data_IF_734888180916
#
_entry.id   IF_734888180916
#
_cell.length_a   1.000
_cell.length_b   1.000
_cell.length_c   1.000
_cell.angle_alpha   90.00
_cell.angle_beta   90.00
_cell.angle_gamma   90.00
#
_symmetry.space_group_name_H-M   'P 1'
#
loop_
_entity.id
_entity.type
_entity.pdbx_description
1 polymer ?
#
# COMPACT_ATOMS: atom_id res chain seq x y z
N UNK A 1 22.66 14.29 25.87
CA UNK A 1 21.35 14.29 25.06
C UNK A 1 21.03 12.89 24.81
N UNK A 2 19.68 12.57 25.71
CA UNK A 2 19.32 11.47 24.58
C UNK A 2 19.29 11.76 22.76
N UNK A 3 19.13 10.54 22.17
CA UNK A 3 19.06 11.12 20.52
C UNK A 3 17.76 10.49 19.91
N UNK A 4 17.35 10.74 18.71
CA UNK A 4 16.32 9.84 18.26
C UNK A 4 16.27 10.32 16.92
N UNK A 5 16.36 9.23 16.10
CA UNK A 5 16.47 8.77 14.55
C UNK A 5 14.79 9.27 14.36
N UNK A 6 14.81 9.72 13.29
CA UNK A 6 13.39 9.57 12.41
C UNK A 6 13.29 9.51 11.09
N UNK A 7 13.25 8.47 10.43
CA UNK A 7 13.08 8.13 9.29
C UNK A 7 12.01 7.94 8.58
N UNK A 8 11.43 8.81 7.09
CA UNK A 8 10.89 9.09 6.70
C UNK A 8 10.78 8.92 5.08
N UNK A 9 9.72 8.44 4.16
CA UNK A 9 9.86 8.67 2.63
C UNK A 9 10.19 9.97 2.65
N UNK A 10 10.14 9.70 0.62
CA UNK A 10 10.01 11.05 -0.09
C UNK A 10 9.60 12.01 0.21
N UNK A 11 8.23 11.75 0.77
CA UNK A 11 6.70 12.51 0.25
C UNK A 11 7.11 13.03 1.47
N UNK A 12 7.02 12.62 2.77
CA UNK A 12 6.64 13.28 4.31
C UNK A 12 8.17 14.08 4.69
N UNK A 13 9.62 13.87 3.64
CA UNK A 13 10.59 14.39 3.86
C UNK A 13 10.52 15.67 2.94
N UNK A 14 9.44 15.45 2.13
CA UNK A 14 8.97 17.06 1.54
C UNK A 14 10.21 16.85 0.00
N UNK A 15 10.45 15.74 -0.61
CA UNK A 15 11.42 16.11 -1.70
C UNK A 15 10.39 16.24 -2.73
N UNK A 16 9.57 15.29 -2.86
CA UNK A 16 8.68 15.15 -3.68
C UNK A 16 7.06 13.42 -3.42
N UNK A 17 6.34 13.41 -4.30
CA UNK A 17 5.39 12.80 -4.46
C UNK A 17 6.11 11.48 -5.15
N UNK A 18 5.12 10.46 -5.71
CA UNK A 18 5.56 9.20 -6.70
C UNK A 18 6.88 9.26 -7.66
N UNK A 19 6.65 10.31 -8.41
CA UNK A 19 7.71 10.93 -9.14
C UNK A 19 9.06 11.19 -8.37
N UNK A 20 9.21 11.00 -7.50
CA UNK A 20 10.83 11.00 -6.55
C UNK A 20 10.74 9.46 -5.88
N UNK A 21 9.61 8.38 -6.08
CA UNK A 21 9.82 7.29 -5.44
C UNK A 21 10.95 6.69 -5.45
N UNK A 22 11.82 6.97 -6.58
CA UNK A 22 13.34 6.66 -7.16
C UNK A 22 14.67 7.10 -6.36
N UNK A 23 13.99 7.84 -5.43
CA UNK A 23 15.24 8.72 -5.10
C UNK A 23 15.98 7.86 -3.79
N UNK A 24 17.67 7.31 -3.73
CA UNK A 24 18.15 6.68 -2.60
C UNK A 24 18.23 7.63 -1.37
N UNK A 25 18.19 6.23 -0.34
CA UNK A 25 18.35 6.89 0.82
C UNK A 25 19.05 7.81 1.48
N UNK A 26 19.21 8.86 2.21
CA UNK A 26 19.51 9.71 2.44
C UNK A 26 19.32 10.44 4.17
N UNK A 27 19.89 11.99 4.15
CA UNK A 27 19.94 12.40 5.14
C UNK A 27 19.61 14.23 4.74
N UNK A 28 18.61 14.75 5.29
CA UNK A 28 18.51 16.42 5.15
C UNK A 28 19.49 16.64 5.83
N UNK A 29 20.08 18.03 5.39
CA UNK A 29 20.75 19.28 6.76
C UNK A 29 19.95 19.29 7.99
N UNK A 30 18.35 19.06 7.85
CA UNK A 30 17.43 19.56 8.83
C UNK A 30 16.28 18.72 9.04
N UNK A 31 15.60 19.17 9.68
CA UNK A 31 14.63 18.78 10.28
C UNK A 31 13.42 18.80 8.84
N UNK A 32 12.64 18.44 8.56
CA UNK A 32 11.60 18.10 7.42
C UNK A 32 10.19 17.54 7.87
N UNK A 33 9.11 17.91 7.34
CA UNK A 33 7.65 17.26 7.58
C UNK A 33 7.61 17.29 9.21
N UNK A 34 7.68 15.80 9.34
CA UNK A 34 6.88 15.37 11.00
C UNK A 34 7.91 15.26 11.70
N UNK A 35 9.13 15.39 11.23
CA UNK A 35 10.27 15.63 12.55
C UNK A 35 10.57 16.47 13.10
N UNK A 36 10.31 18.22 12.37
CA UNK A 36 9.92 18.90 13.25
C UNK A 36 8.02 19.09 14.25
N UNK A 37 7.60 18.22 14.00
CA UNK A 37 6.67 17.64 14.86
C UNK A 37 6.81 17.09 15.84
N UNK A 38 7.88 16.12 15.65
CA UNK A 38 8.51 15.07 16.47
C UNK A 38 9.48 15.89 18.02
N UNK A 39 10.14 16.56 17.05
CA UNK A 39 11.06 17.44 17.80
C UNK A 39 10.24 18.45 19.05
N UNK A 40 9.46 19.21 18.25
CA UNK A 40 8.86 20.25 19.42
C UNK A 40 7.88 18.81 20.60
N UNK A 41 7.56 17.60 20.26
CA UNK A 41 6.76 16.97 21.16
C UNK A 41 7.54 16.06 22.36
N UNK A 42 9.42 16.34 21.68
CA UNK A 42 10.35 15.87 22.64
C UNK A 42 11.27 16.68 23.16
N UNK A 43 10.97 17.77 23.42
CA UNK A 43 11.27 19.08 23.73
C UNK A 43 11.93 18.92 25.15
N UNK A 44 13.28 19.38 25.20
CA UNK A 44 13.97 19.18 26.56
C UNK A 44 14.22 18.01 27.16
N UNK A 45 13.95 16.97 26.25
CA UNK A 45 14.13 14.97 27.24
C UNK A 45 14.91 14.73 25.74
N UNK A 46 14.83 14.80 24.00
CA UNK A 46 15.57 14.54 23.67
C UNK A 46 15.82 15.10 22.28
N UNK A 47 17.25 15.11 21.35
CA UNK A 47 17.52 15.84 19.97
C UNK A 47 16.93 14.92 19.08
N UNK A 48 16.13 15.43 18.35
CA UNK A 48 15.63 14.16 16.68
C UNK A 48 16.45 15.16 15.58
N UNK A 49 17.70 14.01 15.33
CA UNK A 49 18.66 13.79 14.38
C UNK A 49 17.84 14.49 13.06
N UNK A 50 18.68 15.25 12.13
CA UNK A 50 18.38 15.43 10.92
C UNK A 50 17.20 14.54 10.40
N UNK A 51 16.38 14.97 9.69
CA UNK A 51 15.77 13.40 9.08
C UNK A 51 16.26 12.79 7.68
N UNK A 52 16.10 12.02 8.48
CA UNK A 52 16.39 10.15 7.26
C UNK A 52 15.25 10.51 5.98
N UNK A 53 15.57 10.26 4.58
CA UNK A 53 14.33 9.54 4.17
C UNK A 53 15.38 8.56 2.85
N UNK A 54 13.85 8.31 2.24
CA UNK A 54 13.91 7.50 1.38
C UNK A 54 13.40 7.23 0.19
N UNK A 55 13.20 6.36 -0.74
CA UNK A 55 12.23 6.10 -2.02
C UNK A 55 11.50 5.04 -1.58
N UNK A 56 10.23 5.45 -1.75
CA UNK A 56 9.64 3.82 -1.47
C UNK A 56 9.80 3.24 -2.71
N UNK A 57 9.97 3.34 -3.83
CA UNK A 57 10.40 2.24 -4.88
C UNK A 57 11.39 2.00 -4.75
N UNK A 58 12.50 2.77 -4.50
CA UNK A 58 13.98 2.51 -4.92
C UNK A 58 14.13 1.28 -3.40
N UNK A 59 13.68 1.50 -1.97
CA UNK A 59 13.58 0.51 -1.19
C UNK A 59 13.57 -0.83 -1.79
N UNK A 60 12.14 -0.83 -2.85
CA UNK A 60 11.43 -2.02 -3.19
C UNK A 60 12.46 -2.77 -3.99
N UNK A 61 12.75 -2.00 -4.71
CA UNK A 61 13.83 -2.60 -6.09
C UNK A 61 15.10 -2.64 -5.85
N UNK A 62 16.11 -2.15 -5.17
CA UNK A 62 17.19 -1.70 -4.58
C UNK A 62 16.67 -2.33 -2.77
N UNK A 63 16.66 -3.25 -2.89
CA UNK A 63 16.32 -3.64 -0.92
C UNK A 63 17.62 -3.46 -0.66
N UNK A 64 18.70 -4.52 -1.22
CA UNK A 64 19.92 -4.12 -0.16
C UNK A 64 20.86 -2.80 -0.17
N UNK A 65 20.82 -2.30 -1.31
CA UNK A 65 21.39 -0.76 -1.58
C UNK A 65 20.79 0.12 -0.43
N UNK A 66 19.43 0.44 -0.20
CA UNK A 66 18.84 0.93 0.51
C UNK A 66 18.91 0.48 1.82
N UNK A 67 18.82 -0.79 2.21
CA UNK A 67 18.72 -1.15 3.64
C UNK A 67 20.30 -0.76 3.93
N UNK A 68 21.64 -0.59 2.91
CA UNK A 68 22.68 -0.75 3.75
C UNK A 68 22.93 0.91 3.65
N UNK A 69 22.13 1.76 3.11
CA UNK A 69 22.37 3.08 3.06
C UNK A 69 21.57 3.81 4.27
N UNK A 70 20.41 3.18 4.44
CA UNK A 70 19.60 3.72 5.98
C UNK A 70 20.57 3.30 6.88
N UNK A 71 20.92 1.70 6.87
CA UNK A 71 21.87 1.40 8.13
C UNK A 71 22.74 2.53 8.73
N UNK A 72 23.87 2.93 7.77
CA UNK A 72 24.82 3.89 7.59
C UNK A 72 23.89 5.40 8.51
N UNK A 73 23.02 5.72 7.99
CA UNK A 73 22.77 6.93 8.30
C UNK A 73 21.78 6.79 9.69
N UNK A 74 21.47 5.75 9.80
CA UNK A 74 20.62 5.55 11.01
C UNK A 74 21.99 5.49 12.42
N UNK A 75 22.70 4.69 11.98
CA UNK A 75 24.49 4.56 12.76
C UNK A 75 24.77 5.95 13.03
N UNK A 76 25.13 6.52 11.53
CA UNK A 76 25.32 8.33 11.78
C UNK A 76 24.84 9.08 13.03
N UNK A 77 23.22 8.58 13.07
CA UNK A 77 22.40 9.43 13.69
C UNK A 77 22.79 9.40 15.15
N UNK A 78 23.47 8.33 15.63
CA UNK A 78 23.85 8.16 17.17
C UNK A 78 22.13 8.00 17.95
N UNK A 79 21.72 7.68 17.17
CA UNK A 79 19.85 7.03 18.00
C UNK A 79 20.16 5.85 18.93
N UNK A 80 19.71 6.49 19.86
CA UNK A 80 18.85 5.97 21.54
C UNK A 80 17.94 4.88 20.85
N UNK A 81 17.26 5.71 19.98
CA UNK A 81 15.55 5.39 19.74
C UNK A 81 15.13 5.73 18.56
N UNK A 82 14.82 4.65 17.43
CA UNK A 82 14.70 4.98 15.92
C UNK A 82 12.68 5.27 15.84
N UNK A 83 12.34 5.87 15.31
CA UNK A 83 11.01 6.41 14.57
C UNK A 83 10.82 6.04 13.61
N UNK A 84 10.22 5.68 12.41
CA UNK A 84 9.67 4.88 11.80
C UNK A 84 7.99 5.72 10.97
N UNK A 85 8.31 6.33 10.08
CA UNK A 85 7.25 6.84 9.41
C UNK A 85 6.16 7.87 10.55
N UNK A 86 5.21 8.45 10.32
CA UNK A 86 3.90 7.42 10.36
C UNK A 86 3.29 6.96 8.71
N UNK A 87 3.06 5.97 8.51
CA UNK A 87 2.69 5.11 7.18
C UNK A 87 1.63 5.43 7.32
N UNK A 88 0.62 5.55 8.06
CA UNK A 88 -0.95 5.43 7.78
C UNK A 88 -1.27 4.53 7.08
N UNK A 89 -2.24 4.21 6.07
CA UNK A 89 -2.58 3.52 5.11
C UNK A 89 -2.23 3.32 3.94
N UNK A 90 -0.31 3.65 4.04
CA UNK A 90 0.26 3.51 2.41
C UNK A 90 1.02 2.26 2.68
N UNK A 91 0.96 0.99 1.82
CA UNK A 91 0.83 0.49 1.93
C UNK A 91 2.97 -0.27 1.61
N UNK A 92 3.59 0.27 0.31
CA UNK A 92 4.70 0.17 0.30
C UNK A 92 5.58 1.00 1.25
N UNK A 93 4.99 2.23 1.53
CA UNK A 93 5.85 2.54 2.67
C UNK A 93 6.10 1.95 4.13
N UNK A 94 4.69 1.08 4.82
CA UNK A 94 4.23 0.56 5.78
C UNK A 94 5.47 -0.57 5.73
N UNK A 95 5.20 -1.14 4.59
CA UNK A 95 5.92 -2.22 4.46
C UNK A 95 7.79 -2.05 4.43
N UNK A 96 8.42 -0.80 4.37
CA UNK A 96 9.37 -0.34 4.45
C UNK A 96 9.58 -0.40 6.16
N UNK A 97 9.12 0.60 6.45
CA UNK A 97 8.85 1.17 7.94
C UNK A 97 9.14 -0.20 8.86
N UNK A 98 8.28 -1.18 8.99
CA UNK A 98 8.25 -2.86 9.58
C UNK A 98 9.72 -3.43 9.13
N UNK A 99 10.01 -3.29 7.72
CA UNK A 99 11.33 -4.20 7.15
C UNK A 99 12.47 -3.47 7.84
N UNK A 100 12.91 -2.13 7.89
CA UNK A 100 13.42 -0.90 8.42
C UNK A 100 13.85 -1.47 10.45
N UNK A 101 12.83 -1.32 10.69
CA UNK A 101 12.45 -1.93 12.18
C UNK A 101 13.11 -3.37 12.33
N UNK A 102 12.28 -3.80 11.45
CA UNK A 102 13.01 -5.52 11.67
C UNK A 102 14.33 -5.05 11.98
N UNK A 103 15.26 -4.81 10.41
CA UNK A 103 16.66 -5.21 10.98
C UNK A 103 17.43 -4.27 12.11
N UNK A 104 16.72 -3.00 11.98
CA UNK A 104 17.28 -1.69 12.92
C UNK A 104 17.19 -2.68 14.58
N UNK A 105 16.48 -3.55 14.89
CA UNK A 105 15.91 -4.26 16.14
C UNK A 105 16.90 -5.46 16.08
N UNK A 106 17.29 -6.32 14.99
CA UNK A 106 18.06 -7.09 15.28
C UNK A 106 19.96 -6.77 14.87
N UNK A 107 20.12 -5.87 14.56
CA UNK A 107 21.22 -5.43 14.03
C UNK A 107 22.07 -4.67 14.67
N UNK A 108 21.33 -3.92 15.27
CA UNK A 108 21.79 -2.23 16.09
C UNK A 108 21.10 -2.78 17.41
N UNK A 109 20.21 -3.39 17.83
CA UNK A 109 19.53 -3.76 19.16
C UNK A 109 19.20 -2.24 19.74
N UNK A 110 18.20 -1.20 18.97
CA UNK A 110 17.62 -0.13 18.96
C UNK A 110 16.14 -0.78 19.06
N UNK A 111 15.63 0.42 19.88
CA UNK A 111 14.02 0.33 19.97
C UNK A 111 13.56 1.37 18.65
N UNK A 112 12.53 0.77 17.99
CA UNK A 112 12.13 1.09 16.75
C UNK A 112 10.20 1.49 16.99
N UNK A 113 9.76 2.65 16.64
CA UNK A 113 8.35 2.87 16.43
C UNK A 113 8.19 2.96 15.69
N UNK A 114 7.17 2.36 15.26
CA UNK A 114 6.33 3.04 13.79
C UNK A 114 4.40 3.20 14.25
N UNK A 115 3.71 3.73 12.97
CA UNK A 115 2.49 4.18 13.59
C UNK A 115 1.48 4.05 11.75
N UNK A 116 0.70 2.68 12.07
CA UNK A 116 0.22 2.91 10.80
C UNK A 116 -1.27 2.26 10.72
N UNK A 117 -2.00 2.68 10.11
CA UNK A 117 -3.61 1.90 9.92
C UNK A 117 -3.66 0.47 10.07
N UNK A 118 -4.76 -0.18 11.09
CA UNK A 118 -4.50 -1.58 11.13
C UNK A 118 -4.82 -2.04 9.94
N UNK A 119 -5.33 -1.38 8.72
CA UNK A 119 -5.78 -2.49 7.68
C UNK A 119 -4.30 -2.11 6.73
N UNK A 120 -3.30 -1.59 7.42
CA UNK A 120 -2.16 -1.38 6.20
C UNK A 120 -1.77 -2.83 6.15
N UNK A 121 -1.06 -3.37 4.59
CA UNK A 121 -0.63 -4.75 4.77
C UNK A 121 0.66 -5.10 5.66
N UNK A 122 1.83 -4.07 6.00
CA UNK A 122 2.58 -4.64 6.92
C UNK A 122 2.34 -4.77 8.11
N UNK A 123 1.28 -4.38 8.79
CA UNK A 123 0.57 -5.21 10.29
C UNK A 123 0.80 -6.97 10.03
N UNK A 124 0.63 -7.22 8.82
CA UNK A 124 0.87 -8.89 9.19
C UNK A 124 2.34 -9.14 9.01
N UNK A 125 3.20 -8.52 8.15
CA UNK A 125 4.61 -8.69 8.10
C UNK A 125 5.12 -8.13 9.80
N UNK A 126 4.40 -6.96 10.65
CA UNK A 126 5.31 -7.06 11.85
C UNK A 126 4.71 -8.10 13.27
N UNK A 127 3.46 -8.74 12.53
CA UNK A 127 2.83 -9.93 13.57
C UNK A 127 3.96 -10.78 13.25
N UNK A 128 4.44 -11.41 12.22
CA UNK A 128 5.28 -12.20 11.83
C UNK A 128 6.59 -12.18 12.22
N UNK A 129 7.56 -11.20 12.35
CA UNK A 129 8.37 -11.38 12.54
C UNK A 129 8.59 -11.04 14.33
N UNK A 130 7.28 -10.57 15.08
CA UNK A 130 7.33 -10.86 16.27
C UNK A 130 9.02 -10.09 17.14
N UNK A 131 9.20 -8.93 16.67
CA UNK A 131 10.77 -8.19 17.52
C UNK A 131 9.87 -7.62 18.11
N UNK A 132 10.95 -7.86 19.45
CA UNK A 132 10.84 -7.34 20.72
C UNK A 132 11.19 -6.06 21.12
N UNK A 133 11.98 -5.69 20.16
CA UNK A 133 12.11 -4.29 19.90
C UNK A 133 11.66 -3.47 19.04
N UNK A 134 10.88 -3.97 18.25
CA UNK A 134 10.02 -3.39 17.17
C UNK A 134 8.29 -3.09 17.95
N UNK A 135 7.66 -1.46 17.81
CA UNK A 135 6.24 -1.13 18.16
C UNK A 135 5.82 -0.58 17.21
N UNK A 136 4.47 -1.24 17.03
CA UNK A 136 3.87 -0.67 16.00
C UNK A 136 2.64 0.03 16.51
N UNK A 137 2.32 1.46 16.25
CA UNK A 137 0.61 2.23 16.92
C UNK A 137 0.03 2.23 15.87
N UNK A 138 -1.70 1.87 16.26
CA UNK A 138 -2.01 1.71 15.42
C UNK A 138 -2.77 3.57 14.97
N UNK A 139 -3.32 4.10 13.65
CA UNK A 139 -3.07 5.14 13.51
C UNK A 139 -4.46 5.49 12.60
N UNK A 140 -5.01 6.79 12.29
CA UNK A 140 -6.22 6.91 11.25
C UNK A 140 -5.17 6.41 10.35
N UNK A 141 -6.70 6.40 8.84
CA UNK A 141 -6.68 6.02 7.52
C UNK A 141 -5.34 6.64 7.40
N UNK A 142 -5.03 8.14 7.17
CA UNK A 142 -4.56 9.32 6.49
C UNK A 142 -3.69 10.00 7.36
N UNK A 143 -3.04 10.36 6.51
CA UNK A 143 -2.05 11.65 6.88
C UNK A 143 -2.70 13.25 8.03
N UNK A 144 -4.40 13.59 8.04
CA UNK A 144 -4.90 14.34 8.41
C UNK A 144 -4.57 13.77 9.98
N UNK A 145 -4.07 12.68 10.36
CA UNK A 145 -4.21 12.26 11.82
C UNK A 145 -2.81 12.41 12.11
N UNK A 146 -1.75 12.52 11.68
CA UNK A 146 -0.62 13.32 12.35
C UNK A 146 0.11 13.67 12.78
N UNK A 147 -0.72 14.31 13.61
CA UNK A 147 -0.26 14.93 15.23
C UNK A 147 -0.71 14.07 16.33
N UNK A 148 -1.70 13.74 15.59
CA UNK A 148 -2.54 12.50 17.05
C UNK A 148 -1.04 11.32 17.01
N UNK A 149 -0.97 10.78 15.83
CA UNK A 149 -0.39 10.09 15.60
C UNK A 149 1.10 10.16 16.07
N UNK A 150 1.88 11.03 15.72
CA UNK A 150 3.29 11.89 16.26
C UNK A 150 2.82 11.87 18.09
N UNK A 151 1.65 12.65 18.54
CA UNK A 151 1.79 11.99 20.05
C UNK A 151 1.90 11.06 20.53
N UNK A 152 1.35 9.86 19.84
CA UNK A 152 1.24 8.50 20.23
C UNK A 152 2.57 8.24 20.65
N UNK A 153 3.37 8.21 19.28
CA UNK A 153 5.12 7.53 19.19
C UNK A 153 5.31 8.53 20.45
N UNK A 154 5.74 9.92 20.30
CA UNK A 154 6.78 10.48 21.36
C UNK A 154 5.83 9.91 22.64
N UNK A 155 4.92 9.76 23.15
CA UNK A 155 4.92 9.60 24.44
C UNK A 155 5.51 7.77 24.59
N UNK A 156 5.60 7.21 23.83
CA UNK A 156 6.61 5.93 23.93
C UNK A 156 7.45 5.98 24.04
N UNK A 157 8.45 7.04 22.94
CA UNK A 157 9.63 7.02 23.17
C UNK A 157 9.78 7.83 24.10
N UNK A 158 9.61 8.93 24.68
CA UNK A 158 9.80 9.43 26.47
C UNK A 158 10.05 8.14 26.93
N UNK A 159 9.17 7.31 27.52
CA UNK A 159 9.13 6.37 28.20
C UNK A 159 10.23 5.46 28.48
N UNK A 160 10.83 5.36 26.79
CA UNK A 160 11.61 3.98 26.24
C UNK A 160 13.42 4.83 26.52
N UNK A 161 13.34 6.34 26.26
CA UNK A 161 14.59 7.18 27.07
C UNK A 161 14.71 7.15 28.36
N UNK A 162 13.82 6.88 29.07
CA UNK A 162 13.68 6.16 30.67
C UNK A 162 14.29 5.40 30.93
N UNK A 163 14.61 4.06 29.78
CA UNK A 163 14.54 2.81 30.20
C UNK A 163 13.17 2.24 31.25
N UNK A 164 12.07 2.95 30.85
CA UNK A 164 11.19 2.31 31.71
C UNK A 164 10.50 0.84 31.22
N UNK A 165 10.35 -0.02 31.88
CA UNK A 165 9.84 -1.43 31.14
C UNK A 165 8.65 -1.44 30.29
N UNK A 166 8.71 -2.29 29.44
CA UNK A 166 7.76 -2.26 28.18
C UNK A 166 6.29 -2.75 28.83
N UNK A 167 5.06 -2.67 29.41
CA UNK A 167 3.86 -2.76 29.27
C UNK A 167 2.93 -3.83 28.41
N UNK A 168 2.13 -4.70 28.95
CA UNK A 168 1.52 -5.17 28.52
C UNK A 168 1.16 -4.24 27.05
N UNK A 169 0.27 -4.49 25.59
CA UNK A 169 0.19 -3.76 24.48
C UNK A 169 -1.59 -3.52 24.57
N UNK A 170 -2.43 -3.60 25.76
CA UNK A 170 -3.41 -3.34 25.33
C UNK A 170 -3.19 -2.06 26.85
N UNK A 171 -2.25 -1.77 27.57
CA UNK A 171 -1.76 -0.75 28.44
C UNK A 171 -0.73 0.03 27.85
N UNK A 172 -0.19 -0.18 26.70
CA UNK A 172 1.08 1.02 25.95
C UNK A 172 0.26 1.66 24.93
N UNK A 173 -0.69 0.32 24.26
CA UNK A 173 -1.49 1.10 22.90
C UNK A 173 -0.61 0.77 21.51
N UNK A 174 0.32 -0.16 21.80
CA UNK A 174 0.90 -0.67 20.54
C UNK A 174 0.22 -2.00 20.02
N UNK A 175 0.17 -2.26 18.93
CA UNK A 175 -0.44 -3.35 18.54
C UNK A 175 0.15 -4.60 19.19
N UNK A 176 -0.45 -5.81 19.43
CA UNK A 176 0.05 -6.67 19.91
C UNK A 176 0.75 -7.63 18.70
N UNK A 177 2.11 -7.92 19.05
CA UNK A 177 2.80 -8.86 18.33
C UNK A 177 2.42 -10.95 18.01
N UNK A 178 2.21 -11.08 17.09
CA UNK A 178 1.74 -12.19 16.50
C UNK A 178 0.36 -12.43 16.72
N UNK A 179 -0.09 -13.59 15.99
CA UNK A 179 -1.52 -13.64 16.34
C UNK A 179 -2.12 -14.27 17.46
N UNK A 180 -2.96 -13.51 17.82
CA UNK A 180 -3.67 -14.09 19.52
C UNK A 180 -4.72 -13.94 20.08
N UNK A 181 -5.84 -15.02 19.93
CA UNK A 181 -7.35 -15.28 19.93
C UNK A 181 -7.16 -15.10 21.67
N UNK A 182 -8.00 -14.61 22.47
CA UNK A 182 -8.60 -14.69 23.39
C UNK A 182 -9.51 -15.98 23.23
N UNK A 183 -9.02 -17.11 23.39
CA UNK A 183 -9.96 -18.42 23.81
C UNK A 183 -10.00 -18.85 25.14
N UNK A 184 -11.24 -18.99 25.57
CA UNK A 184 -11.44 -19.76 27.17
C UNK A 184 -11.00 -20.89 27.16
N UNK A 185 -10.74 -21.64 26.67
CA UNK A 185 -10.27 -23.29 26.61
C UNK A 185 -9.95 -24.14 27.31
N UNK A 186 -9.80 -25.22 28.20
CA UNK A 186 -8.95 -25.76 29.06
C UNK A 186 -7.74 -26.36 28.61
N UNK A 187 -7.48 -25.96 26.95
CA UNK A 187 -6.68 -26.80 26.38
C UNK A 187 -5.52 -25.64 25.79
N UNK A 188 -3.81 -26.09 25.64
CA UNK A 188 -2.95 -25.01 24.98
C UNK A 188 -3.81 -24.79 23.74
N UNK A 189 -3.14 -23.52 23.27
CA UNK A 189 -2.96 -23.23 21.90
C UNK A 189 -2.38 -24.34 20.84
N UNK A 190 -1.18 -24.85 21.83
CA UNK A 190 -0.39 -25.75 20.94
C UNK A 190 -0.95 -27.20 20.83
N UNK A 191 -1.77 -27.70 21.92
CA UNK A 191 -2.53 -28.48 21.66
C UNK A 191 -3.69 -28.40 20.79
N UNK A 192 -4.18 -28.04 20.39
CA UNK A 192 -5.54 -27.49 19.34
C UNK A 192 -4.76 -27.18 17.83
N UNK A 193 -3.77 -26.86 17.91
CA UNK A 193 -2.89 -26.58 16.71
C UNK A 193 -2.52 -28.04 16.47
N UNK A 194 -2.60 -29.18 17.10
CA UNK A 194 -1.72 -30.48 17.11
C UNK A 194 -2.47 -31.38 16.10
N UNK A 195 -4.11 -30.82 16.99
CA UNK A 195 -5.65 -31.91 16.39
C UNK A 195 -5.74 -31.22 15.08
N UNK A 196 -5.60 -29.76 15.00
CA UNK A 196 -5.94 -29.54 13.58
C UNK A 196 -5.25 -29.82 13.07
N UNK A 197 -3.67 -29.99 12.65
CA UNK A 197 -2.75 -31.04 12.13
C UNK A 197 -2.77 -31.98 11.81
N UNK A 198 -3.16 -33.09 12.86
CA UNK A 198 -3.84 -34.21 12.65
C UNK A 198 -4.84 -34.68 12.16
N UNK A 199 -6.15 -33.71 12.32
CA UNK A 199 -7.33 -33.95 11.43
C UNK A 199 -6.91 -33.67 10.29
N UNK A 200 -6.51 -32.58 9.37
CA UNK A 200 -5.84 -32.41 8.22
C UNK A 200 -4.73 -33.29 7.41
N UNK A 201 -4.07 -34.15 8.10
CA UNK A 201 -3.16 -35.26 7.65
C UNK A 201 -3.93 -36.46 7.59
N UNK A 202 -5.28 -37.02 8.71
CA UNK A 202 -5.97 -38.16 8.30
C UNK A 202 -7.00 -37.53 7.32
N UNK A 203 -6.96 -36.37 6.47
CA UNK A 203 -8.19 -36.03 5.57
C UNK A 203 -9.67 -36.07 6.17
N UNK A 204 -9.88 -35.36 7.87
CA UNK A 204 -11.08 -34.85 8.51
C UNK A 204 -11.16 -33.72 8.03
N UNK A 205 -12.13 -33.43 8.35
CA UNK A 205 -13.20 -32.04 8.54
C UNK A 205 -12.15 -31.21 9.68
N UNK A 206 -11.54 -30.40 9.89
CA UNK A 206 -10.76 -29.52 10.53
C UNK A 206 -11.60 -28.38 10.50
N UNK A 207 -11.41 -27.23 11.43
CA UNK A 207 -11.95 -26.07 11.40
C UNK A 207 -10.64 -25.14 11.82
N UNK A 208 -10.00 -24.10 11.16
CA UNK A 208 -9.29 -23.04 11.54
C UNK A 208 -9.68 -22.21 12.82
N UNK A 209 -8.99 -21.82 13.56
CA UNK A 209 -9.06 -20.85 14.52
C UNK A 209 -8.77 -19.14 13.94
N UNK A 210 -8.00 -19.25 12.98
CA UNK A 210 -7.51 -17.89 12.80
C UNK A 210 -8.48 -17.73 11.60
N UNK A 211 -9.26 -16.62 11.56
CA UNK A 211 -10.23 -16.21 10.68
C UNK A 211 -9.63 -15.82 9.13
N UNK A 212 -9.66 -16.98 8.18
CA UNK A 212 -9.45 -16.44 6.73
C UNK A 212 -9.92 -15.56 6.08
N UNK A 213 -9.37 -14.98 5.59
CA UNK A 213 -10.34 -14.09 4.32
C UNK A 213 -10.83 -14.39 3.40
N UNK A 214 -12.03 -14.96 2.96
CA UNK A 214 -12.89 -15.26 2.26
C UNK A 214 -12.89 -14.36 1.13
N UNK A 215 -12.76 -14.53 0.06
CA UNK A 215 -12.79 -13.74 -1.42
C UNK A 215 -14.02 -14.42 -1.81
N UNK A 216 -15.09 -13.65 -1.79
CA UNK A 216 -16.59 -14.03 -2.78
C UNK A 216 -15.83 -14.72 -3.85
N UNK A 217 -16.38 -16.36 -4.25
CA UNK A 217 -16.68 -16.78 -5.08
C UNK A 217 -16.94 -16.53 -6.35
N UNK A 218 -16.76 -15.66 -7.43
CA UNK A 218 -17.57 -15.33 -8.94
C UNK A 218 -17.15 -17.02 -9.44
N UNK A 219 -17.89 -17.14 -10.11
CA UNK A 219 -18.46 -18.36 -11.35
C UNK A 219 -17.93 -17.71 -12.86
N UNK A 220 -17.06 -18.24 -13.18
CA UNK A 220 -16.80 -17.79 -14.62
C UNK A 220 -17.55 -17.35 -15.39
N UNK A 221 -17.46 -16.56 -16.29
CA UNK A 221 -18.76 -16.49 -17.45
C UNK A 221 -18.54 -17.71 -18.45
N UNK A 222 -19.81 -17.94 -18.94
CA UNK A 222 -19.52 -18.37 -20.09
C UNK A 222 -18.24 -17.74 -20.94
N UNK A 223 -18.20 -19.23 -21.76
CA UNK A 223 -16.74 -18.58 -22.88
C UNK A 223 -17.49 -18.06 -23.81
N UNK A 224 -16.70 -17.70 -24.69
CA UNK A 224 -16.98 -16.92 -25.74
C UNK A 224 -17.18 -17.77 -26.78
N UNK A 225 -18.27 -17.95 -27.53
CA UNK A 225 -18.22 -19.19 -28.60
C UNK A 225 -17.52 -19.15 -29.60
N UNK A 226 -17.69 -18.26 -30.50
CA UNK A 226 -16.46 -17.21 -31.64
C UNK A 226 -16.00 -16.16 -31.75
N UNK A 227 -14.75 -15.75 -30.50
CA UNK A 227 -14.16 -14.98 -30.67
C UNK A 227 -14.01 -13.97 -31.81
N UNK A 228 -13.89 -14.59 -33.24
CA UNK A 228 -13.61 -13.66 -34.43
C UNK A 228 -15.16 -13.11 -34.50
N UNK A 229 -16.24 -13.16 -34.11
CA UNK A 229 -17.47 -12.56 -34.43
C UNK A 229 -17.50 -11.50 -32.75
N UNK A 230 -16.66 -11.49 -32.01
CA UNK A 230 -17.34 -10.96 -30.87
C UNK A 230 -16.66 -9.38 -31.05
N UNK A 231 -17.85 -8.82 -29.94
CA UNK A 231 -17.48 -7.45 -29.30
C UNK A 231 -17.13 -7.35 -28.83
N UNK A 232 -16.02 -6.69 -28.41
CA UNK A 232 -14.84 -6.55 -26.99
C UNK A 232 -14.86 -5.17 -26.53
N UNK A 233 -15.09 -4.78 -25.52
CA UNK A 233 -14.56 -3.46 -24.67
C UNK A 233 -13.31 -3.58 -23.57
N UNK A 234 -13.16 -2.36 -23.70
CA UNK A 234 -12.13 -2.04 -22.43
C UNK A 234 -12.30 -1.43 -21.44
N UNK A 235 -12.08 -2.21 -20.29
CA UNK A 235 -11.96 -1.65 -18.90
C UNK A 235 -10.57 -1.03 -18.17
N UNK A 236 -10.37 -0.28 -17.59
CA UNK A 236 -8.82 -0.29 -17.15
C UNK A 236 -9.27 0.52 -15.27
N UNK A 237 -8.15 -0.08 -14.89
CA UNK A 237 -8.17 0.50 -13.20
C UNK A 237 -6.90 1.37 -13.26
N UNK A 238 -5.98 1.84 -14.46
CA UNK A 238 -5.01 3.15 -14.85
C UNK A 238 -5.10 4.39 -14.13
N UNK A 239 -6.71 4.51 -14.48
CA UNK A 239 -6.97 5.82 -14.12
C UNK A 239 -6.56 6.80 -15.19
N UNK A 240 -5.72 6.32 -16.35
CA UNK A 240 -5.69 7.24 -17.68
C UNK A 240 -7.00 7.85 -18.14
N UNK A 241 -6.84 8.50 -18.09
CA UNK A 241 -7.92 9.84 -18.37
C UNK A 241 -7.70 11.13 -19.23
N UNK A 242 -8.55 11.94 -20.06
CA UNK A 242 -7.93 13.44 -20.55
C UNK A 242 -7.28 14.28 -19.95
N UNK A 243 -6.09 14.59 -20.64
CA UNK A 243 -5.14 15.52 -19.79
C UNK A 243 -5.93 16.45 -18.87
N UNK A 244 -5.89 16.93 -18.13
CA UNK A 244 -6.10 18.00 -16.51
C UNK A 244 -7.34 17.19 -16.35
N UNK A 245 -7.28 16.06 -16.07
CA UNK A 245 -8.66 15.06 -15.05
C UNK A 245 -10.06 16.04 -15.48
N UNK A 246 -10.59 15.92 -16.14
CA UNK A 246 -11.78 16.77 -16.64
C UNK A 246 -13.01 16.24 -15.55
N UNK A 247 -13.14 14.97 -15.19
CA UNK A 247 -14.21 14.94 -14.49
C UNK A 247 -13.61 14.84 -13.15
N UNK A 248 -12.36 15.00 -12.86
CA UNK A 248 -12.00 15.31 -11.22
C UNK A 248 -11.77 13.87 -10.54
N UNK A 249 -11.55 13.00 -11.37
CA UNK A 249 -11.24 11.71 -10.73
C UNK A 249 -10.25 12.04 -9.67
N UNK A 250 -10.41 11.34 -7.94
CA UNK A 250 -9.07 11.26 -7.06
C UNK A 250 -8.24 10.33 -7.15
N UNK A 251 -6.88 10.57 -7.24
CA UNK A 251 -5.91 9.34 -7.20
C UNK A 251 -6.06 8.43 -5.91
N UNK A 252 -6.89 8.22 -4.96
CA UNK A 252 -7.10 7.40 -3.90
C UNK A 252 -8.79 7.50 -3.49
N UNK A 253 -9.32 6.01 -3.61
CA UNK A 253 -10.63 5.85 -2.82
C UNK A 253 -11.85 6.36 -4.04
N UNK A 254 -11.39 6.65 -5.19
CA UNK A 254 -12.68 6.88 -6.19
C UNK A 254 -13.60 6.41 -5.97
N UNK A 255 -14.58 6.71 -6.28
CA UNK A 255 -15.98 6.55 -6.10
C UNK A 255 -17.07 6.09 -7.01
N UNK A 256 -16.42 6.57 -8.22
CA UNK A 256 -17.07 7.24 -9.61
C UNK A 256 -16.44 6.49 -10.60
N UNK A 257 -17.06 6.17 -11.62
CA UNK A 257 -16.33 5.89 -13.28
C UNK A 257 -16.89 6.66 -14.20
N UNK A 258 -16.41 6.69 -15.17
CA UNK A 258 -16.32 7.15 -16.73
C UNK A 258 -15.88 6.26 -18.05
N UNK A 259 -16.72 6.26 -18.98
CA UNK A 259 -15.92 6.42 -20.26
C UNK A 259 -15.75 7.30 -21.43
N UNK A 260 -14.61 7.09 -21.98
CA UNK A 260 -14.33 7.85 -22.79
C UNK A 260 -14.13 6.95 -24.16
N UNK A 261 -14.68 8.10 -25.31
CA UNK A 261 -14.46 7.63 -26.88
C UNK A 261 -12.93 7.41 -27.07
N UNK A 262 -12.66 6.41 -27.94
CA UNK A 262 -11.91 5.70 -28.65
C UNK A 262 -12.14 5.45 -29.94
N UNK A 263 -14.11 5.60 -30.44
CA UNK A 263 -14.01 5.42 -32.00
C UNK A 263 -13.04 5.65 -33.17
N UNK A 264 -12.78 7.37 -33.06
CA UNK A 264 -12.24 8.30 -33.89
C UNK A 264 -10.47 8.10 -33.80
N UNK A 265 -10.10 7.66 -32.51
CA UNK A 265 -8.74 7.76 -31.99
C UNK A 265 -7.58 6.34 -32.51
N UNK A 266 -6.48 6.98 -33.31
CA UNK A 266 -5.44 6.04 -34.02
C UNK A 266 -5.17 5.06 -32.67
N UNK A 267 -4.30 6.08 -32.05
CA UNK A 267 -3.76 5.92 -30.88
C UNK A 267 -3.68 6.87 -29.42
N UNK A 268 -3.36 6.28 -28.77
CA UNK A 268 -3.40 7.07 -27.31
C UNK A 268 -2.17 8.13 -27.14
N UNK A 269 -2.20 9.46 -28.16
CA UNK A 269 -1.16 10.26 -28.01
C UNK A 269 -0.57 10.91 -26.94
N UNK A 270 0.51 10.84 -25.85
CA UNK A 270 1.23 11.29 -24.91
C UNK A 270 0.65 12.63 -25.34
N UNK A 271 0.44 13.05 -23.80
CA UNK A 271 0.17 15.10 -23.41
C UNK A 271 -1.50 14.95 -23.89
N UNK A 272 -1.74 14.08 -24.60
CA UNK A 272 -3.58 14.26 -24.51
C UNK A 272 -4.06 13.16 -23.29
N UNK A 273 -3.36 12.64 -22.87
CA UNK A 273 -3.72 11.54 -21.70
C UNK A 273 -3.01 12.08 -20.56
N UNK A 274 -3.28 11.76 -19.19
CA UNK A 274 -2.96 11.52 -17.49
C UNK A 274 -3.55 10.50 -16.86
N UNK A 275 -2.57 10.02 -16.11
CA UNK A 275 -2.90 8.59 -15.11
C UNK A 275 -3.22 9.29 -13.88
N UNK A 276 -4.05 9.74 -12.82
CA UNK A 276 -4.73 9.94 -12.00
C UNK A 276 -4.97 8.65 -11.19
N UNK A 277 -3.42 8.38 -10.75
CA UNK A 277 -3.41 6.74 -9.94
C UNK A 277 -2.09 7.46 -8.39
N UNK A 278 -2.31 7.28 -7.28
CA UNK A 278 -1.80 6.91 -6.78
C UNK A 278 -1.28 5.95 -5.80
N UNK A 279 -0.95 4.90 -6.89
CA UNK A 279 -0.58 3.63 -6.19
C UNK A 279 0.87 3.26 -7.15
N UNK A 280 1.27 3.92 -8.35
CA UNK A 280 2.08 3.55 -8.88
C UNK A 280 2.86 4.78 -9.61
N UNK A 281 3.90 4.79 -9.82
CA UNK A 281 4.59 6.46 -10.80
C UNK A 281 4.07 6.61 -11.62
N UNK A 282 2.84 7.68 -12.01
CA UNK A 282 2.67 7.53 -13.31
C UNK A 282 3.24 8.16 -14.33
N UNK A 283 4.57 9.21 -14.06
CA UNK A 283 5.18 9.36 -15.49
C UNK A 283 5.70 8.23 -16.74
N UNK A 284 5.66 7.10 -15.91
CA UNK A 284 5.58 6.12 -17.19
C UNK A 284 4.41 6.20 -17.95
N UNK A 285 3.42 5.65 -17.07
CA UNK A 285 2.04 5.92 -17.71
C UNK A 285 1.46 6.95 -18.65
N UNK A 286 1.89 8.63 -18.10
CA UNK A 286 1.80 9.63 -18.94
C UNK A 286 2.64 9.72 -20.20
N UNK A 287 3.84 9.25 -20.40
CA UNK A 287 4.77 9.20 -21.06
C UNK A 287 4.32 8.25 -22.27
N UNK A 288 3.28 6.77 -22.21
CA UNK A 288 2.67 5.94 -22.46
C UNK A 288 1.97 5.40 -22.13
N UNK A 289 0.68 6.01 -22.43
CA UNK A 289 -1.10 5.80 -22.10
C UNK A 289 -1.52 4.50 -22.77
N UNK A 290 -0.42 3.86 -23.66
CA UNK A 290 -0.92 2.48 -24.11
C UNK A 290 -0.80 1.46 -23.31
N UNK A 291 0.35 1.78 -21.67
CA UNK A 291 0.56 0.84 -20.96
C UNK A 291 -1.46 0.47 -20.06
N UNK A 292 -1.77 1.68 -20.07
CA UNK A 292 -3.26 1.79 -19.35
C UNK A 292 -4.23 1.15 -20.37
N UNK A 293 -4.35 1.64 -21.22
CA UNK A 293 -5.48 1.70 -22.24
C UNK A 293 -4.70 0.74 -23.76
N UNK A 294 -4.34 -0.49 -24.22
CA UNK A 294 -3.93 -0.60 -25.00
C UNK A 294 -4.42 -0.33 -26.07
N UNK A 295 -4.73 0.44 -27.20
CA UNK A 295 -5.99 0.64 -27.77
C UNK A 295 -5.11 0.26 -29.00
N UNK A 296 -4.00 0.34 -29.06
CA UNK A 296 -2.85 0.30 -30.53
C UNK A 296 -3.03 -1.46 -30.92
N UNK A 297 -2.71 -2.21 -29.96
CA UNK A 297 -2.72 -4.00 -29.82
C UNK A 297 -4.06 -3.86 -30.14
N UNK A 298 -5.06 -3.69 -29.60
CA UNK A 298 -6.59 -3.91 -29.41
C UNK A 298 -7.04 -3.73 -30.96
N UNK A 299 -6.52 -2.55 -31.83
CA UNK A 299 -6.97 -2.02 -33.08
C UNK A 299 -6.30 -3.28 -34.15
N UNK A 300 -4.59 -3.55 -34.02
CA UNK A 300 -3.72 -4.36 -34.94
C UNK A 300 -4.91 -6.02 -34.36
N UNK A 301 -4.99 -6.60 -33.25
CA UNK A 301 -6.10 -7.76 -33.44
C UNK A 301 -7.22 -7.39 -34.58
N UNK A 302 -7.70 -6.58 -34.30
CA UNK A 302 -9.56 -6.21 -34.77
C UNK A 302 -9.17 -6.16 -36.65
N UNK A 303 -7.94 -5.96 -36.58
CA UNK A 303 -7.31 -5.43 -37.97
C UNK A 303 -6.79 -7.33 -38.42
N UNK A 304 -6.52 -7.76 -37.90
CA UNK A 304 -6.05 -9.20 -38.04
C UNK A 304 -7.14 -10.15 -38.07
N UNK A 305 -8.56 -9.61 -37.84
CA UNK A 305 -9.72 -10.16 -37.79
C UNK A 305 -9.65 -11.11 -35.85
N UNK A 306 -8.69 -11.50 -35.59
CA UNK A 306 -8.88 -11.97 -34.19
C UNK A 306 -10.61 -11.75 -33.11
N UNK A 307 -11.02 -10.39 -33.79
CA UNK A 307 -12.68 -10.54 -33.04
C UNK A 307 -13.08 -9.13 -34.33
N UNK A 308 -14.45 -9.15 -33.74
CA UNK A 308 -15.01 -8.14 -35.07
C UNK A 308 -15.13 -6.73 -34.69
N UNK A 309 -15.37 -6.73 -33.25
CA UNK A 309 -16.08 -5.09 -33.12
C UNK A 309 -15.09 -4.53 -31.77
N UNK A 310 -14.19 -3.44 -31.97
CA UNK A 310 -13.95 -2.88 -30.66
C UNK A 310 -15.53 -1.95 -30.42
N UNK A 311 -15.93 -1.93 -28.78
CA UNK A 311 -16.94 -0.59 -28.72
C UNK A 311 -15.81 0.57 -28.34
N UNK A 312 -17.19 1.69 -28.87
CA UNK A 312 -16.27 2.72 -29.05
C UNK A 312 -15.93 3.46 -28.22
N UNK A 313 -15.87 2.93 -26.39
CA UNK A 313 -15.52 3.70 -25.85
C UNK A 313 -14.73 2.83 -24.57
N UNK A 314 -13.48 3.44 -24.11
CA UNK A 314 -13.31 2.61 -22.78
C UNK A 314 -13.73 2.97 -21.24
N UNK A 315 -13.68 2.13 -20.46
CA UNK A 315 -14.44 2.71 -19.44
C UNK A 315 -12.82 2.57 -18.17
N UNK A 316 -13.26 3.38 -17.10
CA UNK A 316 -11.58 3.98 -16.33
C UNK A 316 -12.38 3.90 -14.97
N UNK A 317 -11.63 3.58 -14.00
CA UNK A 317 -11.72 3.48 -12.55
C UNK A 317 -10.39 3.74 -12.55
N UNK A 318 -9.70 5.00 -11.30
CA UNK A 318 -8.79 4.73 -10.93
C UNK A 318 -8.75 3.58 -9.60
N UNK A 319 -7.89 2.52 -9.68
CA UNK A 319 -8.38 1.61 -8.87
C UNK A 319 -7.41 1.38 -7.44
N UNK A 320 -6.65 2.52 -7.17
CA UNK A 320 -6.35 2.46 -6.10
C UNK A 320 -6.91 2.93 -4.43
N UNK A 321 -7.18 1.88 -3.31
CA UNK A 321 -8.05 1.72 -2.45
C UNK A 321 -9.24 1.53 -2.86
N UNK A 322 -9.73 1.64 -3.54
CA UNK A 322 -11.72 1.67 -3.66
C UNK A 322 -12.14 0.27 -2.74
N UNK A 323 -12.78 0.78 -2.06
CA UNK A 323 -13.56 0.00 -0.93
C UNK A 323 -13.91 -1.07 -2.05
N UNK A 324 -13.97 -2.71 -1.19
CA UNK A 324 -14.78 -3.94 -2.15
C UNK A 324 -16.10 -3.18 -2.68
N UNK A 325 -17.12 -2.43 -1.61
CA UNK A 325 -18.56 -2.32 -2.11
C UNK A 325 -18.61 -1.25 -3.41
N UNK A 326 -17.76 -0.94 -3.11
CA UNK A 326 -17.70 0.47 -4.62
C UNK A 326 -17.06 -0.11 -5.45
N UNK A 327 -16.29 -1.03 -5.23
CA UNK A 327 -16.02 -1.61 -6.88
C UNK A 327 -16.97 -2.68 -7.61
N UNK A 328 -17.51 -3.57 -6.43
CA UNK A 328 -18.35 -4.58 -6.86
C UNK A 328 -19.77 -3.24 -7.27
N UNK A 329 -20.12 -2.47 -7.03
CA UNK A 329 -20.82 -1.58 -7.41
C UNK A 329 -21.03 -1.13 -9.05
N UNK A 330 -19.73 -0.65 -8.89
CA UNK A 330 -19.13 0.42 -10.52
C UNK A 330 -19.26 -0.54 -11.44
N UNK A 331 -18.24 -2.25 -11.01
CA UNK A 331 -18.66 -3.18 -11.79
C UNK A 331 -19.75 -3.54 -12.47
N UNK A 332 -21.11 -3.83 -11.68
CA UNK A 332 -21.95 -4.00 -12.05
C UNK A 332 -22.84 -2.82 -12.72
N UNK A 333 -22.73 -2.04 -12.47
CA UNK A 333 -23.17 -0.11 -12.99
C UNK A 333 -22.51 -0.46 -14.79
N UNK A 334 -20.96 -0.84 -15.00
CA UNK A 334 -20.41 -1.01 -15.92
C UNK A 334 -21.15 -2.66 -16.76
N UNK A 335 -20.79 -3.82 -15.97
CA UNK A 335 -21.45 -5.10 -17.00
C UNK A 335 -23.01 -4.71 -17.22
N UNK A 336 -23.56 -3.79 -16.91
CA UNK A 336 -25.03 -3.49 -16.79
C UNK A 336 -25.32 -2.65 -18.40
N UNK A 337 -24.03 -1.75 -18.60
CA UNK A 337 -24.19 -0.69 -19.66
C UNK A 337 -24.02 -1.87 -20.70
N UNK A 338 -22.34 -2.16 -20.62
CA UNK A 338 -21.75 -3.42 -21.88
C UNK A 338 -23.11 -4.62 -22.43
N UNK A 339 -23.79 -5.13 -21.03
CA UNK A 339 -24.36 -5.81 -21.50
C UNK A 339 -26.01 -5.63 -22.66
N UNK A 340 -26.32 -3.72 -22.64
CA UNK A 340 -27.10 -3.23 -23.03
C UNK A 340 -26.40 -2.91 -24.34
N UNK A 341 -25.19 -2.94 -24.32
CA UNK A 341 -24.87 -2.29 -26.02
C UNK A 341 -24.22 -3.60 -26.45
N UNK A 342 -24.88 -4.91 -26.48
CA UNK A 342 -24.22 -5.95 -26.73
C UNK A 342 -23.20 -6.66 -27.00
N UNK A 343 -22.00 -6.20 -25.66
CA UNK A 343 -20.86 -6.61 -25.92
C UNK A 343 -20.93 -8.03 -25.21
N UNK A 344 -20.10 -8.63 -25.86
CA UNK A 344 -19.75 -10.11 -25.92
C UNK A 344 -18.64 -10.36 -24.71
N UNK A 345 -17.60 -9.49 -24.43
CA UNK A 345 -16.27 -9.77 -24.07
C UNK A 345 -15.90 -8.46 -23.12
N UNK A 346 -14.94 -8.04 -22.02
CA UNK A 346 -14.71 -7.43 -21.54
C UNK A 346 -13.17 -7.22 -21.07
N UNK A 347 -12.44 -6.78 -22.08
CA UNK A 347 -10.67 -6.82 -21.41
C UNK A 347 -10.60 -5.71 -20.20
N UNK A 348 -10.59 -6.92 -18.93
CA UNK A 348 -9.92 -5.98 -17.41
C UNK A 348 -8.11 -5.19 -17.75
N UNK A 349 -7.93 -4.81 -17.75
CA UNK A 349 -6.69 -3.88 -17.91
C UNK A 349 -6.26 -3.89 -16.32
N UNK A 350 -5.59 -4.13 -15.59
CA UNK A 350 -5.14 -3.78 -13.66
C UNK A 350 -4.02 -2.96 -13.55
N UNK A 351 -3.71 -2.25 -12.88
CA UNK A 351 -2.62 -1.78 -12.31
C UNK A 351 -2.54 -1.92 -10.78
#
# INVERSE_FOLDING_TARGET
MKRVAHVVNQFFAGIGGEEKADVAAGTLDALAGPSRGLQRLLEGQAEVAPTIYFGDNHFHEEPEEARAALLREIVAAEADVVVLGPAFNAGRYGLACVEIGHIVAAELERVCVTGMHEDNPAVDAYREYHDARLFLFPTTETAAGMGKALEELARFVRRRLQDEPVGAAEDEGYLPRGIRFQERSGRTGADRALDMLLDKIEGKPFATEIPMQTWDRVAPAAAVKDVGRAKIALVTTSGVVPWGNPDGFKTFRNTFWRKYPVAELKTMEPGMWEAVHGGYNVANMNANPLYGVPLDALRELQQEGKYEDLYPAYYVVPGNQGSPANMQRMGQEIAAELKANSVDAALLVST
#
